data_IF_295556952166
#
_entry.id   IF_295556952166
#
_cell.length_a   1.000
_cell.length_b   1.000
_cell.length_c   1.000
_cell.angle_alpha   90.00
_cell.angle_beta   90.00
_cell.angle_gamma   90.00
#
_symmetry.space_group_name_H-M   'P 1'
#
loop_
_entity.id
_entity.type
_entity.pdbx_description
1 polymer ?
#
# COMPACT_ATOMS: atom_id res chain seq x y z
N UNK A 1 -10.63 -33.86 34.71
CA UNK A 1 -8.84 -34.47 35.35
C UNK A 1 -8.00 -33.68 35.12
N UNK A 2 -7.78 -33.00 35.43
CA UNK A 2 -5.74 -32.95 35.79
C UNK A 2 -5.20 -33.84 35.00
N UNK A 3 -4.06 -34.12 34.74
CA UNK A 3 -3.04 -32.75 34.37
C UNK A 3 -1.70 -33.12 33.54
N UNK A 4 -1.53 -32.21 32.88
CA UNK A 4 0.06 -32.28 32.66
C UNK A 4 0.95 -30.80 31.83
N UNK A 5 2.16 -30.95 33.15
CA UNK A 5 2.47 -29.53 33.06
C UNK A 5 4.14 -29.55 32.67
N UNK A 6 4.62 -28.86 32.33
CA UNK A 6 6.24 -28.76 32.03
C UNK A 6 6.88 -29.25 31.31
N UNK A 7 7.49 -28.27 30.24
CA UNK A 7 9.12 -28.28 29.79
C UNK A 7 9.35 -26.90 29.29
N UNK A 8 10.61 -25.81 30.26
CA UNK A 8 11.53 -25.40 30.38
C UNK A 8 12.30 -25.27 28.81
N UNK A 9 12.42 -24.15 28.16
CA UNK A 9 12.74 -23.17 28.52
C UNK A 9 14.37 -22.71 27.65
N UNK A 10 13.91 -22.06 27.10
CA UNK A 10 15.80 -20.90 26.81
C UNK A 10 15.52 -19.61 26.44
N UNK A 11 15.83 -19.09 27.36
CA UNK A 11 16.34 -17.51 27.09
C UNK A 11 17.27 -17.24 26.27
N UNK A 12 17.33 -16.95 24.92
CA UNK A 12 18.96 -16.57 24.38
C UNK A 12 18.42 -15.17 23.70
N UNK A 13 18.80 -14.00 24.40
CA UNK A 13 19.29 -13.25 23.81
C UNK A 13 20.69 -12.95 23.62
N UNK A 14 20.44 -12.48 21.98
CA UNK A 14 21.90 -12.36 21.46
C UNK A 14 22.14 -10.86 21.07
N UNK A 15 22.66 -10.82 22.09
CA UNK A 15 23.57 -9.26 22.36
C UNK A 15 24.08 -8.39 21.04
N UNK A 16 23.77 -7.21 20.50
CA UNK A 16 24.90 -6.25 19.62
C UNK A 16 25.83 -6.84 19.09
N UNK A 17 25.81 -6.12 18.01
CA UNK A 17 27.37 -5.62 17.01
C UNK A 17 26.91 -4.74 16.31
N UNK A 18 27.23 -3.67 17.07
CA UNK A 18 27.23 -1.78 16.51
C UNK A 18 28.45 -1.79 15.27
N UNK A 19 28.04 -1.27 14.36
CA UNK A 19 29.50 -0.54 13.37
C UNK A 19 29.36 0.88 13.64
N UNK A 20 30.67 1.21 14.67
CA UNK A 20 31.34 1.90 14.28
C UNK A 20 32.08 2.11 13.15
N UNK A 21 31.66 3.74 12.45
CA UNK A 21 32.46 4.15 11.44
C UNK A 21 33.09 5.15 11.61
N UNK A 22 33.84 5.83 12.26
CA UNK A 22 33.83 7.52 12.00
C UNK A 22 34.00 8.06 10.61
N UNK A 23 33.73 9.36 11.12
CA UNK A 23 33.70 10.13 9.90
C UNK A 23 34.94 10.57 9.40
N UNK A 24 35.18 10.46 7.91
CA UNK A 24 36.38 11.92 7.57
C UNK A 24 35.93 13.15 7.60
N UNK A 25 36.62 14.38 8.29
CA UNK A 25 36.10 15.44 7.79
C UNK A 25 37.25 15.98 6.32
N UNK A 26 36.40 16.41 5.01
CA UNK A 26 36.80 17.21 4.07
C UNK A 26 35.72 18.55 4.16
N UNK A 27 35.79 19.28 4.49
CA UNK A 27 35.07 20.78 4.30
C UNK A 27 35.72 21.00 2.73
N UNK A 28 34.90 21.48 2.51
CA UNK A 28 34.76 23.00 1.42
C UNK A 28 33.90 22.77 -0.20
N UNK A 29 33.96 23.97 -0.64
CA UNK A 29 32.64 23.91 -0.88
C UNK A 29 32.05 24.73 -2.50
N UNK A 30 30.91 24.29 -2.38
CA UNK A 30 29.89 25.72 -3.56
C UNK A 30 29.67 24.75 -5.11
N UNK A 31 28.48 24.69 -5.43
CA UNK A 31 27.27 25.09 -5.99
C UNK A 31 26.33 24.35 -6.84
N UNK A 32 25.20 24.33 -5.90
CA UNK A 32 24.09 25.36 -7.04
C UNK A 32 23.85 24.06 -8.13
N UNK A 33 22.56 23.06 -8.19
CA UNK A 33 21.31 23.91 -7.70
C UNK A 33 20.14 22.45 -7.17
N UNK A 34 19.50 22.57 -6.46
CA UNK A 34 18.68 21.90 -5.54
C UNK A 34 17.50 20.86 -7.11
N UNK A 35 17.88 20.06 -6.51
CA UNK A 35 16.50 19.30 -6.86
C UNK A 35 15.59 19.02 -5.77
N UNK A 36 14.92 19.55 -5.48
CA UNK A 36 13.70 19.57 -4.37
C UNK A 36 12.59 18.54 -4.57
N UNK A 37 12.88 17.76 -4.99
CA UNK A 37 11.43 16.56 -4.74
C UNK A 37 10.93 16.81 -3.71
N UNK A 38 10.67 17.76 -3.18
CA UNK A 38 9.35 17.44 -2.12
C UNK A 38 8.75 16.60 -1.70
N UNK A 39 8.93 15.43 -1.53
CA UNK A 39 7.87 14.39 -1.40
C UNK A 39 7.34 14.84 -0.08
N UNK A 40 5.88 15.54 -0.38
CA UNK A 40 5.02 16.13 0.60
C UNK A 40 4.99 14.58 1.26
N UNK A 41 5.65 15.25 2.70
CA UNK A 41 5.18 14.40 4.40
C UNK A 41 3.97 14.70 4.55
N UNK A 42 2.58 14.48 4.08
CA UNK A 42 1.57 14.83 4.68
C UNK A 42 1.43 13.96 5.66
N UNK A 43 1.43 14.74 6.88
CA UNK A 43 1.26 14.58 8.43
C UNK A 43 -0.63 14.84 8.74
N UNK A 44 -1.22 14.50 7.73
CA UNK A 44 -2.85 14.28 7.54
C UNK A 44 -3.57 13.07 6.84
N UNK A 45 -4.86 12.67 7.75
CA UNK A 45 -5.24 11.59 6.87
C UNK A 45 -5.45 11.35 5.16
N UNK A 46 -4.50 10.85 4.47
CA UNK A 46 -4.97 10.64 3.19
C UNK A 46 -5.94 9.86 2.62
N UNK A 47 -6.41 10.94 2.21
CA UNK A 47 -7.65 10.85 1.02
C UNK A 47 -7.45 10.22 -0.52
N UNK A 48 -7.39 9.41 -1.02
CA UNK A 48 -7.04 9.33 -2.09
C UNK A 48 -8.37 8.17 -3.03
N UNK A 49 -8.14 8.82 -4.43
CA UNK A 49 -9.27 8.46 -5.08
C UNK A 49 -9.09 7.61 -6.30
N UNK A 50 -9.42 6.63 -6.67
CA UNK A 50 -8.77 5.14 -7.27
C UNK A 50 -10.14 4.89 -8.37
N UNK A 51 -10.18 5.32 -10.16
CA UNK A 51 -11.08 4.43 -10.98
C UNK A 51 -10.01 3.08 -11.04
N UNK A 52 -11.28 2.23 -11.34
CA UNK A 52 -10.68 0.48 -11.58
C UNK A 52 -11.47 -0.09 -12.60
N UNK A 53 -11.03 -1.25 -12.89
CA UNK A 53 -11.51 -1.89 -14.11
C UNK A 53 -13.32 -2.65 -13.78
N UNK A 54 -13.59 -2.41 -14.71
CA UNK A 54 -15.17 -3.10 -14.88
C UNK A 54 -15.95 -1.63 -14.29
N UNK A 55 -15.64 -0.22 -14.35
CA UNK A 55 -15.97 0.98 -14.35
C UNK A 55 -16.51 0.61 -12.72
N UNK A 56 -15.46 0.29 -11.95
CA UNK A 56 -15.31 0.18 -10.25
C UNK A 56 -15.41 1.30 -9.85
N UNK A 57 -15.10 2.22 -8.61
CA UNK A 57 -14.42 3.14 -7.97
C UNK A 57 -14.12 2.47 -6.34
N UNK A 58 -13.19 3.28 -6.20
CA UNK A 58 -12.57 3.10 -4.52
C UNK A 58 -11.95 4.68 -3.96
N UNK A 59 -12.93 5.06 -3.02
CA UNK A 59 -12.49 6.10 -2.17
C UNK A 59 -11.99 5.51 -1.62
N UNK A 60 -10.27 5.82 -1.03
CA UNK A 60 -9.53 5.52 0.63
C UNK A 60 -9.42 6.28 1.63
N UNK A 61 -9.93 6.57 2.84
CA UNK A 61 -9.24 7.30 3.75
C UNK A 61 -7.74 6.26 4.43
N UNK A 62 -7.35 6.47 4.15
CA UNK A 62 -5.96 5.86 4.91
C UNK A 62 -6.02 6.34 6.20
N UNK A 63 -5.87 5.32 7.45
CA UNK A 63 -4.96 5.60 8.90
C UNK A 63 -4.13 5.02 8.67
N UNK A 64 -3.17 4.96 10.29
CA UNK A 64 -2.14 4.22 10.61
C UNK A 64 -2.66 2.42 10.28
N UNK A 65 -3.80 1.88 10.68
CA UNK A 65 -3.37 0.21 11.08
C UNK A 65 -4.59 0.41 10.27
N UNK A 66 -5.52 1.19 9.35
CA UNK A 66 -6.59 0.81 8.99
C UNK A 66 -7.26 2.21 7.66
N UNK A 67 -7.75 1.43 6.76
CA UNK A 67 -8.32 1.39 5.69
C UNK A 67 -9.58 1.33 5.41
N UNK A 68 -10.04 2.88 5.31
CA UNK A 68 -11.60 2.91 5.24
C UNK A 68 -12.04 3.23 3.72
N UNK A 69 -12.54 1.94 2.79
CA UNK A 69 -12.92 2.17 1.30
C UNK A 69 -14.47 2.08 1.40
N UNK A 70 -14.64 3.35 0.91
CA UNK A 70 -16.38 3.29 -0.17
C UNK A 70 -16.22 3.65 -1.23
N UNK A 71 -16.49 1.58 -1.99
CA UNK A 71 -16.62 1.49 -3.03
C UNK A 71 -17.93 1.31 -3.80
N UNK A 72 -17.75 1.69 -5.25
CA UNK A 72 -18.80 1.29 -5.88
C UNK A 72 -17.87 -0.18 -6.75
N UNK A 73 -19.02 -0.77 -7.17
CA UNK A 73 -18.52 -1.94 -7.79
C UNK A 73 -19.57 -2.94 -8.67
N UNK A 74 -20.23 -2.54 -9.79
CA UNK A 74 -21.54 -2.98 -10.79
C UNK A 74 -21.23 -4.22 -10.87
N UNK A 75 -20.19 -4.91 -11.45
CA UNK A 75 -20.31 -6.14 -11.64
C UNK A 75 -20.51 -7.04 -9.87
N UNK A 76 -20.47 -6.31 -8.65
CA UNK A 76 -20.35 -7.31 -7.82
C UNK A 76 -21.41 -6.37 -6.67
N UNK A 77 -22.30 -5.68 -7.44
CA UNK A 77 -23.54 -5.14 -7.04
C UNK A 77 -23.38 -4.18 -5.72
N UNK A 78 -22.08 -3.80 -5.72
CA UNK A 78 -21.77 -2.85 -4.60
C UNK A 78 -21.96 -1.30 -4.74
N UNK A 79 -22.92 -0.60 -4.58
CA UNK A 79 -23.00 0.75 -4.58
C UNK A 79 -22.67 1.59 -3.04
N UNK A 80 -21.84 2.52 -3.33
CA UNK A 80 -21.38 3.27 -2.51
C UNK A 80 -21.23 2.24 -1.01
N UNK A 81 -20.58 1.32 -0.97
CA UNK A 81 -20.51 0.12 0.44
C UNK A 81 -18.94 1.00 1.02
N UNK A 82 -19.31 0.96 1.99
CA UNK A 82 -18.38 1.13 3.42
C UNK A 82 -17.68 0.09 3.46
N UNK A 83 -16.52 -0.07 3.96
CA UNK A 83 -15.45 -1.68 3.90
C UNK A 83 -14.47 -0.59 4.92
N UNK A 84 -14.61 -1.60 6.09
CA UNK A 84 -13.49 -1.20 6.98
C UNK A 84 -12.66 -2.38 7.00
N UNK A 85 -10.79 -1.88 6.79
CA UNK A 85 -9.82 -2.95 6.62
C UNK A 85 -8.97 -3.22 7.79
N UNK A 86 -8.16 -3.66 8.07
CA UNK A 86 -7.12 -3.75 8.67
C UNK A 86 -5.75 -4.08 7.98
N UNK A 87 -4.57 -3.48 8.42
CA UNK A 87 -3.51 -3.32 7.80
C UNK A 87 -3.32 -5.08 8.06
N UNK A 88 -2.68 -5.43 6.75
CA UNK A 88 -1.88 -7.04 6.76
C UNK A 88 -0.48 -6.27 6.59
N UNK A 89 0.64 -7.94 6.35
CA UNK A 89 2.06 -7.54 6.04
C UNK A 89 1.81 -7.39 4.62
N UNK A 90 3.14 -6.88 3.72
CA UNK A 90 3.10 -6.85 2.53
C UNK A 90 4.65 -6.84 2.23
N UNK A 91 5.23 -7.53 1.21
CA UNK A 91 6.47 -7.49 0.36
C UNK A 91 6.97 -5.84 0.21
N UNK A 92 5.71 -5.18 -0.14
CA UNK A 92 5.81 -3.70 -1.08
C UNK A 92 4.61 -2.74 -1.08
N UNK A 93 4.65 -1.80 -0.64
CA UNK A 93 3.01 -1.16 -0.77
C UNK A 93 2.32 -1.33 0.44
N UNK A 94 1.13 -0.88 0.71
CA UNK A 94 0.39 -1.09 1.69
C UNK A 94 -0.78 -2.22 1.72
N UNK A 95 -1.08 -2.83 2.28
CA UNK A 95 -1.86 -4.12 2.03
C UNK A 95 -2.89 -4.19 3.38
N UNK A 96 -4.28 -4.06 2.97
CA UNK A 96 -5.16 -4.02 4.05
C UNK A 96 -6.03 -4.74 3.77
N UNK A 97 -6.75 -6.00 5.01
CA UNK A 97 -7.84 -7.07 4.57
C UNK A 97 -9.15 -7.08 5.74
N UNK A 98 -9.91 -7.44 5.09
CA UNK A 98 -10.89 -7.63 6.33
C UNK A 98 -11.56 -9.24 5.95
N UNK A 99 -10.98 -9.89 6.37
CA UNK A 99 -10.83 -11.63 6.88
C UNK A 99 -12.33 -11.96 7.52
N UNK A 100 -12.80 -11.10 8.42
CA UNK A 100 -14.32 -11.52 9.42
C UNK A 100 -15.37 -11.20 9.28
N UNK A 101 -15.26 -10.62 8.08
CA UNK A 101 -16.90 -10.19 7.50
C UNK A 101 -17.61 -11.65 6.92
N UNK A 102 -18.68 -12.59 7.25
CA UNK A 102 -18.85 -13.86 6.94
C UNK A 102 -19.47 -13.84 5.59
N UNK A 103 -19.87 -12.90 4.83
CA UNK A 103 -20.68 -12.93 3.73
C UNK A 103 -19.25 -12.75 2.49
N UNK A 104 -18.40 -12.03 3.00
CA UNK A 104 -17.29 -11.43 1.69
C UNK A 104 -16.46 -11.36 2.62
N UNK A 105 -15.20 -11.88 2.26
CA UNK A 105 -13.61 -11.37 2.25
C UNK A 105 -13.12 -10.10 1.27
N UNK A 106 -12.18 -8.87 1.62
CA UNK A 106 -12.25 -7.92 0.92
C UNK A 106 -10.68 -7.80 1.16
N UNK A 107 -9.73 -7.33 0.10
CA UNK A 107 -8.66 -7.16 -0.10
C UNK A 107 -8.06 -5.49 -0.33
N UNK A 108 -7.29 -4.81 0.02
CA UNK A 108 -6.86 -3.58 -0.65
C UNK A 108 -5.34 -3.52 -0.65
N UNK A 109 -4.67 -3.40 -1.99
CA UNK A 109 -3.28 -3.17 -1.63
C UNK A 109 -3.26 -2.19 -2.97
N UNK A 110 -2.08 -1.22 -2.89
CA UNK A 110 -1.76 -0.54 -3.08
C UNK A 110 -0.19 -0.25 -3.06
N UNK A 111 0.30 0.57 -4.28
CA UNK A 111 1.52 1.02 -4.29
C UNK A 111 2.11 2.31 -5.50
N UNK A 112 2.65 3.35 -5.36
CA UNK A 112 2.64 4.36 -6.29
C UNK A 112 1.58 4.48 -7.22
N UNK A 113 0.28 4.93 -6.83
CA UNK A 113 -0.97 5.11 -7.28
C UNK A 113 -1.90 4.23 -8.08
N UNK A 114 -0.97 2.99 -8.12
CA UNK A 114 -1.73 1.77 -8.93
C UNK A 114 -2.47 1.06 -7.35
N UNK A 115 -3.26 0.27 -7.45
CA UNK A 115 -4.07 -0.48 -6.65
C UNK A 115 -4.93 -1.95 -7.25
N UNK A 116 -4.95 -3.14 -6.26
CA UNK A 116 -5.50 -3.96 -6.29
C UNK A 116 -6.62 -4.08 -5.71
N UNK A 117 -7.93 -3.90 -5.53
CA UNK A 117 -9.27 -4.12 -4.69
C UNK A 117 -9.36 -5.78 -5.30
N UNK A 118 -9.61 -6.74 -4.02
CA UNK A 118 -9.77 -8.64 -4.13
C UNK A 118 -11.34 -7.93 -3.16
N UNK A 119 -12.03 -8.66 -3.92
CA UNK A 119 -13.30 -9.41 -3.52
C UNK A 119 -12.94 -11.25 -3.00
N UNK A 120 -13.42 -11.80 -2.13
CA UNK A 120 -13.54 -13.47 -2.30
C UNK A 120 -15.11 -13.50 -1.61
N UNK A 121 -16.28 -13.50 -2.32
CA UNK A 121 -17.43 -13.68 -2.05
C UNK A 121 -17.69 -15.40 -0.96
N UNK A 122 -18.71 -15.67 -0.26
CA UNK A 122 -19.00 -16.62 0.52
C UNK A 122 -19.02 -18.08 -0.30
N UNK A 123 -19.35 -18.43 -1.60
CA UNK A 123 -19.16 -19.40 -2.41
C UNK A 123 -17.87 -19.55 -2.49
N UNK A 124 -16.55 -18.92 -2.36
CA UNK A 124 -14.84 -18.65 -2.51
C UNK A 124 -14.68 -17.99 -3.90
N UNK A 125 -16.15 -17.51 -4.96
CA UNK A 125 -15.32 -17.01 -5.51
C UNK A 125 -14.78 -15.66 -5.65
N UNK A 126 -13.42 -15.00 -6.52
CA UNK A 126 -12.83 -14.08 -6.24
C UNK A 126 -12.75 -13.20 -7.10
N UNK A 127 -12.70 -12.17 -7.09
CA UNK A 127 -13.20 -10.60 -8.11
C UNK A 127 -11.76 -10.14 -7.69
N UNK A 128 -10.52 -9.88 -8.41
CA UNK A 128 -9.90 -8.83 -8.64
C UNK A 128 -10.29 -7.42 -9.62
N UNK A 129 -9.75 -6.52 -9.15
CA UNK A 129 -10.23 -5.05 -9.75
C UNK A 129 -8.80 -4.11 -9.89
N UNK A 130 -7.80 -4.44 -11.04
CA UNK A 130 -6.79 -3.35 -11.22
C UNK A 130 -7.35 -1.88 -11.02
N UNK A 131 -6.58 -0.74 -10.72
CA UNK A 131 -7.01 0.20 -9.81
C UNK A 131 -5.55 1.60 -10.42
N UNK A 132 -6.15 2.73 -11.03
CA UNK A 132 -5.03 4.02 -11.02
C UNK A 132 -5.58 4.69 -10.19
N UNK A 133 -5.02 5.83 -9.63
CA UNK A 133 -4.86 6.64 -8.78
C UNK A 133 -5.50 7.91 -9.83
N UNK A 134 -6.50 8.54 -9.31
CA UNK A 134 -6.93 9.64 -10.25
C UNK A 134 -5.52 10.91 -10.05
N UNK A 135 -5.26 10.82 -8.27
CA UNK A 135 -4.24 11.95 -8.65
C UNK A 135 -2.86 11.46 -9.25
N UNK A 136 -2.31 10.68 -10.29
CA UNK A 136 -1.24 10.24 -10.81
C UNK A 136 -1.36 11.48 -11.77
N UNK A 137 -0.13 11.77 -11.92
CA UNK A 137 -0.04 12.63 -13.41
C UNK A 137 0.46 11.92 -14.67
N UNK A 138 -0.45 12.46 -15.76
CA UNK A 138 -0.14 11.43 -16.55
C UNK A 138 1.20 11.01 -17.22
N UNK A 139 1.43 10.05 -17.77
CA UNK A 139 2.82 9.58 -18.55
C UNK A 139 3.53 10.53 -18.87
N UNK A 140 4.69 10.89 -19.36
CA UNK A 140 5.47 11.97 -20.14
C UNK A 140 4.41 11.52 -21.33
N UNK A 141 4.98 12.37 -22.26
CA UNK A 141 4.98 12.03 -23.39
C UNK A 141 5.72 10.83 -24.16
N UNK A 142 5.59 9.99 -24.76
CA UNK A 142 6.78 9.32 -25.16
C UNK A 142 7.59 10.18 -26.15
N UNK A 143 8.82 9.91 -26.06
CA UNK A 143 10.04 10.43 -26.22
C UNK A 143 9.85 10.06 -28.00
N UNK A 144 9.63 10.58 -28.99
CA UNK A 144 9.62 10.16 -30.12
C UNK A 144 11.40 10.33 -30.74
N UNK A 145 11.47 8.81 -30.81
CA UNK A 145 13.41 8.39 -31.14
C UNK A 145 13.58 8.60 -32.43
N UNK A 146 12.70 9.34 -33.06
CA UNK A 146 12.96 9.76 -34.33
C UNK A 146 13.61 10.71 -35.80
N UNK A 147 14.54 11.20 -34.42
CA UNK A 147 16.09 11.94 -34.75
C UNK A 147 16.94 11.67 -34.31
N UNK A 148 17.68 9.70 -34.89
CA UNK A 148 19.07 9.51 -35.32
C UNK A 148 19.20 9.29 -36.81
N UNK A 149 18.61 9.57 -37.22
CA UNK A 149 19.09 9.18 -38.76
C UNK A 149 19.24 10.51 -39.77
N UNK A 150 20.30 11.42 -39.42
CA UNK A 150 20.63 12.63 -40.08
C UNK A 150 22.36 12.70 -39.82
#
# INVERSE_FOLDING_TARGET
MKKLLIATGVLSALIMTGCATNPKPNDMPADDMHHHHHGRHHHGKMVEHYTCEQNATVNVKYKKDTALLNVTAPSLTLNNQDISLTRAVSGSGMRFVNETNPASKYEWHAKNGEAIFGVTVADGKTYEFSCQSDDMPPPPPEADDSMDDM
#
